data_IF_462383458605
#
_entry.id   IF_462383458605
#
_cell.length_a   1.000
_cell.length_b   1.000
_cell.length_c   1.000
_cell.angle_alpha   90.00
_cell.angle_beta   90.00
_cell.angle_gamma   90.00
#
_symmetry.space_group_name_H-M   'P 1'
#
loop_
_entity.id
_entity.type
_entity.pdbx_description
1 polymer ?
#
# COMPACT_ATOMS: atom_id res chain seq x y z
N UNK A 1 -7.21 -20.08 9.56
CA UNK A 1 -7.35 -18.45 10.35
C UNK A 1 -6.11 -19.34 11.41
N UNK A 2 -5.06 -17.52 11.50
CA UNK A 2 -4.11 -17.85 12.14
C UNK A 2 -4.45 -16.99 13.43
N UNK A 3 -3.84 -17.62 14.83
CA UNK A 3 -3.97 -16.62 15.73
C UNK A 3 -2.63 -15.18 15.69
N UNK A 4 -3.08 -14.38 16.21
CA UNK A 4 -1.92 -12.97 16.41
C UNK A 4 -2.00 -12.02 15.15
N UNK A 5 -2.66 -12.88 13.94
CA UNK A 5 -2.32 -11.93 12.46
C UNK A 5 -4.04 -11.78 12.29
N UNK A 6 -3.57 -9.93 11.97
CA UNK A 6 -5.15 -9.31 10.98
C UNK A 6 -5.48 -10.71 10.09
N UNK A 7 -6.69 -10.66 9.59
CA UNK A 7 -7.22 -11.90 9.43
C UNK A 7 -7.76 -11.62 7.97
N UNK A 8 -7.06 -9.70 7.30
CA UNK A 8 -7.07 -9.49 6.25
C UNK A 8 -5.65 -10.43 5.39
N UNK A 9 -5.08 -10.57 6.71
CA UNK A 9 -3.62 -11.24 6.17
C UNK A 9 -3.91 -12.63 5.52
N UNK A 10 -4.11 -12.71 4.60
CA UNK A 10 -4.42 -14.26 3.94
C UNK A 10 -3.58 -14.59 4.01
N UNK A 11 -3.07 -15.88 3.80
CA UNK A 11 -1.73 -17.04 3.00
C UNK A 11 -1.06 -16.32 2.07
N UNK A 12 -1.84 -16.77 1.05
CA UNK A 12 -1.39 -16.06 -0.36
C UNK A 12 -0.76 -14.27 -0.03
N UNK A 13 -1.84 -13.47 0.62
CA UNK A 13 -0.95 -12.01 0.60
C UNK A 13 0.46 -12.22 1.73
N UNK A 14 0.31 -13.02 2.45
CA UNK A 14 1.83 -13.07 3.76
C UNK A 14 2.67 -14.04 3.12
N UNK A 15 2.33 -14.82 1.79
CA UNK A 15 3.77 -15.69 1.13
C UNK A 15 3.88 -14.38 0.08
N UNK A 16 3.66 -13.07 -0.43
CA UNK A 16 4.18 -12.21 -1.05
C UNK A 16 4.75 -11.30 -0.48
N UNK A 17 4.23 -10.79 0.73
CA UNK A 17 5.06 -9.77 1.80
C UNK A 17 6.02 -10.36 2.28
N UNK A 18 6.31 -11.76 2.70
CA UNK A 18 7.46 -12.37 3.04
C UNK A 18 8.74 -12.33 1.94
N UNK A 19 7.88 -13.00 0.70
CA UNK A 19 8.92 -12.52 -0.70
C UNK A 19 9.67 -11.43 -1.12
N UNK A 20 8.81 -10.51 -0.95
CA UNK A 20 9.24 -9.20 -1.30
C UNK A 20 10.48 -9.09 -0.21
N UNK A 21 12.17 -8.73 -1.53
CA UNK A 21 13.18 -7.74 -0.47
C UNK A 21 12.95 -6.51 -0.15
N UNK A 22 14.17 -6.05 0.01
CA UNK A 22 14.24 -4.58 0.84
C UNK A 22 13.69 -3.86 -0.26
N UNK A 23 13.13 -2.98 -0.42
CA UNK A 23 12.68 -1.66 -1.10
C UNK A 23 11.67 -2.19 -2.52
N UNK A 24 11.46 -3.50 -2.37
CA UNK A 24 10.21 -4.11 -3.26
C UNK A 24 8.98 -3.22 -2.30
N UNK A 25 7.87 -3.03 -3.13
CA UNK A 25 6.30 -2.61 -3.15
C UNK A 25 5.41 -3.36 -3.37
N UNK A 26 4.72 -2.80 -2.13
CA UNK A 26 3.18 -3.78 -2.46
C UNK A 26 2.10 -2.46 -2.73
N UNK A 27 1.35 -2.59 -3.37
CA UNK A 27 0.42 -1.38 -3.84
C UNK A 27 -0.93 -1.97 -3.58
N UNK A 28 -1.62 -0.81 -2.67
CA UNK A 28 -3.40 -1.47 -1.53
C UNK A 28 -4.14 -0.39 -2.54
N UNK A 29 -4.57 -0.99 -3.23
CA UNK A 29 -5.23 -0.31 -5.02
C UNK A 29 -6.70 -0.06 -4.25
N UNK A 30 -7.33 1.08 -4.82
CA UNK A 30 -9.12 1.35 -4.72
C UNK A 30 -9.67 0.09 -5.82
N UNK A 31 -10.80 0.07 -6.11
CA UNK A 31 -11.64 -0.56 -6.71
C UNK A 31 -11.69 -0.40 -8.46
N UNK A 32 -11.36 0.97 -8.43
CA UNK A 32 -11.29 1.96 -9.79
C UNK A 32 -9.88 1.61 -10.33
N UNK A 33 -8.64 1.05 -9.89
CA UNK A 33 -7.48 1.11 -10.03
C UNK A 33 -7.24 -0.13 -11.13
N UNK A 34 -6.03 0.24 -12.23
CA UNK A 34 -5.94 -0.59 -12.99
C UNK A 34 -5.26 -1.80 -12.84
N UNK A 35 -5.61 -2.79 -11.46
CA UNK A 35 -4.22 -3.58 -11.40
C UNK A 35 -4.47 -4.87 -11.66
N UNK A 36 -5.14 -5.07 -12.15
CA UNK A 36 -4.88 -6.32 -12.99
C UNK A 36 -4.07 -5.89 -14.71
N UNK A 37 -4.38 -4.75 -15.03
CA UNK A 37 -3.63 -4.47 -16.11
C UNK A 37 -2.43 -4.21 -15.94
N UNK A 38 -1.80 -3.56 -14.93
CA UNK A 38 -0.76 -3.15 -14.30
C UNK A 38 0.45 -4.06 -14.16
N UNK A 39 -0.25 -5.21 -12.55
CA UNK A 39 0.24 -5.78 -11.73
C UNK A 39 1.02 -6.96 -12.01
N UNK A 40 1.83 -7.67 -11.83
CA UNK A 40 2.31 -8.82 -12.38
C UNK A 40 1.92 -10.14 -11.70
N UNK A 41 1.23 -9.55 -10.43
CA UNK A 41 0.73 -10.19 -9.05
C UNK A 41 -0.69 -9.16 -8.42
N UNK A 42 -1.47 -10.22 -8.20
CA UNK A 42 -2.66 -9.07 -7.90
C UNK A 42 -3.45 -10.44 -6.69
N UNK A 43 -3.93 -9.68 -5.85
CA UNK A 43 -4.28 -10.32 -4.91
C UNK A 43 -6.05 -9.23 -4.86
N UNK A 44 -7.12 -10.16 -4.97
CA UNK A 44 -8.26 -9.38 -4.66
C UNK A 44 -8.43 -9.52 -3.29
N UNK A 45 -9.37 -8.73 -2.54
CA UNK A 45 -9.85 -8.34 -1.23
C UNK A 45 -11.29 -7.60 -1.49
N UNK A 46 -12.47 -7.88 -1.84
CA UNK A 46 -12.92 -7.53 -2.23
C UNK A 46 -13.86 -7.13 -0.61
N UNK A 47 -14.78 -6.31 -0.54
CA UNK A 47 -15.20 -5.64 0.49
C UNK A 47 -14.74 -5.33 1.51
N UNK A 48 -13.35 -4.62 1.54
CA UNK A 48 -12.55 -3.87 2.43
C UNK A 48 -12.19 -2.65 1.67
N UNK A 49 -11.42 -1.85 2.62
CA UNK A 49 -11.00 -0.26 2.50
C UNK A 49 -9.93 -0.39 2.34
N UNK A 50 -8.80 0.26 1.22
CA UNK A 50 -7.60 0.42 1.73
C UNK A 50 -6.60 0.81 2.98
N UNK A 51 -7.16 1.63 3.88
CA UNK A 51 -6.89 1.88 4.75
C UNK A 51 -6.63 0.70 5.88
N UNK A 52 -8.01 0.24 5.82
CA UNK A 52 -7.71 -0.98 6.60
C UNK A 52 -6.61 -2.04 6.20
N UNK A 53 -6.58 -2.70 4.55
CA UNK A 53 -5.50 -3.22 3.89
C UNK A 53 -4.20 -2.99 4.90
N UNK A 54 -3.98 -1.32 4.26
CA UNK A 54 -2.87 -0.87 4.99
C UNK A 54 -2.37 -1.10 6.08
N UNK A 55 -3.53 -0.70 7.01
CA UNK A 55 -2.98 -1.07 8.09
C UNK A 55 -2.63 -2.40 8.97
N UNK A 56 -3.31 -3.51 8.26
CA UNK A 56 -3.20 -5.34 8.18
C UNK A 56 -1.61 -5.35 8.26
N UNK A 57 -0.84 -4.59 6.46
CA UNK A 57 -0.24 -5.13 6.20
C UNK A 57 1.04 -4.38 6.71
N UNK A 58 1.10 -3.34 7.52
CA UNK A 58 1.69 -2.63 8.49
C UNK A 58 1.93 -3.34 9.88
N UNK A 59 1.26 -4.45 10.14
CA UNK A 59 1.40 -4.59 11.70
C UNK A 59 2.69 -5.87 11.07
N UNK A 60 3.09 -6.41 9.61
CA UNK A 60 3.77 -7.73 9.34
C UNK A 60 5.07 -6.67 8.72
N UNK A 61 4.69 -5.60 7.91
CA UNK A 61 5.81 -5.34 6.84
C UNK A 61 6.54 -4.02 7.43
N UNK A 62 7.63 -4.26 7.60
CA UNK A 62 8.26 -2.90 8.20
C UNK A 62 8.22 -2.16 6.63
N UNK A 63 8.75 -0.83 7.15
CA UNK A 63 8.47 0.66 6.23
C UNK A 63 9.74 0.89 5.97
N UNK A 64 10.08 1.15 4.65
CA UNK A 64 10.95 1.95 4.20
C UNK A 64 11.48 2.89 4.64
N UNK A 65 12.71 3.56 4.71
CA UNK A 65 13.00 4.66 5.69
C UNK A 65 12.55 6.18 4.55
N UNK A 66 12.72 6.18 3.47
CA UNK A 66 12.22 7.99 3.03
C UNK A 66 12.74 7.72 1.16
N UNK A 67 11.15 7.60 0.50
CA UNK A 67 9.88 7.82 1.04
C UNK A 67 9.37 6.26 1.35
N UNK A 68 9.04 5.76 2.25
CA UNK A 68 8.20 4.75 2.45
C UNK A 68 6.95 4.32 1.51
N UNK A 69 6.21 5.31 1.81
CA UNK A 69 4.70 5.15 1.37
C UNK A 69 4.74 6.07 0.21
N UNK A 70 4.14 6.18 -0.88
CA UNK A 70 3.53 6.96 -2.27
C UNK A 70 2.10 7.08 -2.23
N UNK A 71 1.21 8.37 -2.24
CA UNK A 71 0.12 8.29 -2.46
C UNK A 71 -0.02 9.04 -3.61
N UNK A 72 -1.05 8.75 -4.47
CA UNK A 72 -1.41 9.20 -5.81
C UNK A 72 -1.96 11.15 -5.29
N UNK A 73 -1.19 11.99 -5.90
CA UNK A 73 -1.53 13.43 -6.01
C UNK A 73 -3.55 13.10 -6.27
N UNK A 74 -4.15 14.04 -5.73
CA UNK A 74 -5.47 14.17 -6.54
C UNK A 74 -5.89 15.31 -7.55
N UNK A 75 -6.59 15.39 -8.00
CA UNK A 75 -7.03 16.29 -8.96
C UNK A 75 -6.70 17.51 -8.93
N UNK A 76 -7.11 18.37 -7.72
CA UNK A 76 -6.83 19.40 -7.96
C UNK A 76 -5.37 19.92 -6.50
N UNK A 77 -4.81 18.74 -6.30
CA UNK A 77 -3.52 18.64 -5.45
C UNK A 77 -3.55 18.61 -4.02
N UNK A 78 -5.43 18.82 -3.71
CA UNK A 78 -5.56 18.40 -1.81
C UNK A 78 -5.09 17.63 -1.70
N UNK A 79 -5.07 16.97 0.13
CA UNK A 79 -4.86 15.73 0.50
C UNK A 79 -6.72 15.64 0.96
N UNK A 80 -6.83 14.50 0.55
CA UNK A 80 -8.15 13.93 0.63
C UNK A 80 -8.37 12.88 2.16
N UNK A 81 -9.52 13.28 2.58
CA UNK A 81 -9.71 12.02 3.79
C UNK A 81 -9.42 10.15 3.79
N UNK A 82 -9.61 10.41 2.84
CA UNK A 82 -9.02 8.73 2.45
C UNK A 82 -7.17 8.96 2.50
N UNK A 83 -6.76 9.93 2.18
CA UNK A 83 -5.23 9.86 1.99
C UNK A 83 -4.64 9.95 3.25
N UNK A 84 -5.13 10.64 3.99
CA UNK A 84 -4.61 11.10 5.72
C UNK A 84 -5.46 9.77 6.53
N UNK A 85 -6.44 9.28 6.26
CA UNK A 85 -6.40 8.03 6.61
C UNK A 85 -5.28 6.65 6.42
N UNK A 86 -4.88 6.63 5.03
CA UNK A 86 -3.80 6.00 4.26
C UNK A 86 -2.52 6.32 5.00
N UNK A 87 -2.07 7.49 5.34
CA UNK A 87 -1.26 8.48 6.32
C UNK A 87 -1.13 7.33 7.78
N UNK A 88 -2.16 7.73 7.83
CA UNK A 88 -2.22 7.08 9.79
C UNK A 88 -2.42 6.03 9.29
N UNK A 89 -3.12 5.11 8.96
CA UNK A 89 -2.90 3.92 8.72
C UNK A 89 -1.21 3.02 8.35
N UNK A 90 -1.00 3.76 7.43
CA UNK A 90 1.00 3.18 7.61
C UNK A 90 1.85 4.16 8.36
N UNK A 91 1.53 4.61 9.53
CA UNK A 91 2.13 5.64 10.43
C UNK A 91 3.04 6.31 9.99
N UNK A 92 2.71 7.55 8.58
CA UNK A 92 3.18 8.38 8.34
C UNK A 92 2.23 9.76 8.18
N UNK A 93 3.21 10.93 7.87
CA UNK A 93 2.70 11.78 7.83
C UNK A 93 2.75 12.92 6.28
N UNK A 94 2.38 13.73 5.98
CA UNK A 94 2.90 14.32 5.03
C UNK A 94 3.87 14.67 5.37
N UNK A 95 4.76 15.21 5.54
CA UNK A 95 6.39 14.93 5.38
C UNK A 95 7.05 13.74 5.03
N UNK A 96 6.74 12.74 5.25
CA UNK A 96 7.49 11.50 5.28
C UNK A 96 6.95 10.47 4.07
N UNK A 97 5.86 11.07 3.34
CA UNK A 97 4.69 10.77 2.40
C UNK A 97 4.98 11.30 1.14
N UNK A 98 5.20 10.44 -0.11
CA UNK A 98 5.60 11.21 -1.15
C UNK A 98 4.02 11.01 -2.12
N UNK A 99 3.83 12.35 -2.39
CA UNK A 99 2.88 12.58 -3.44
C UNK A 99 3.24 12.44 -5.02
N UNK A 100 2.71 11.32 -5.93
CA UNK A 100 3.07 11.30 -7.06
C UNK A 100 2.10 11.32 -8.03
N UNK A 101 2.03 12.60 -9.31
CA UNK A 101 1.48 12.69 -10.34
C UNK A 101 0.54 11.18 -10.58
N UNK A 102 -0.38 10.97 -11.22
CA UNK A 102 -1.36 9.85 -11.53
C UNK A 102 -0.55 8.70 -12.45
N UNK A 103 0.01 9.62 -13.85
CA UNK A 103 0.39 8.89 -14.58
C UNK A 103 1.65 8.25 -14.17
N UNK A 104 2.67 9.15 -13.67
CA UNK A 104 3.79 8.95 -13.23
C UNK A 104 3.92 7.29 -11.90
N UNK A 105 2.58 7.67 -11.29
CA UNK A 105 2.23 6.83 -10.29
C UNK A 105 1.73 5.11 -10.76
N UNK A 106 0.75 5.29 -12.29
CA UNK A 106 0.97 3.99 -12.21
C UNK A 106 2.36 3.71 -12.99
N UNK A 107 3.17 4.23 -13.62
CA UNK A 107 4.67 3.65 -13.97
C UNK A 107 5.48 3.26 -12.42
N UNK A 108 5.33 3.65 -11.56
CA UNK A 108 6.25 3.21 -10.42
C UNK A 108 4.88 2.44 -9.96
N UNK A 109 4.04 2.06 -9.72
CA UNK A 109 3.17 0.76 -9.28
C UNK A 109 3.22 -0.69 -10.35
N UNK A 110 3.57 -0.07 -11.49
CA UNK A 110 4.00 -0.93 -12.60
C UNK A 110 5.15 -1.86 -11.75
N UNK A 111 6.04 -1.56 -11.49
CA UNK A 111 7.01 -2.09 -10.68
C UNK A 111 7.11 -2.95 -9.72
N UNK A 112 6.38 -2.56 -9.18
CA UNK A 112 5.53 -3.03 -7.75
C UNK A 112 5.42 -4.80 -7.81
N UNK A 113 5.91 -5.19 -6.16
CA UNK A 113 6.08 -6.66 -6.12
C UNK A 113 4.51 -7.64 -6.87
N UNK A 114 3.62 -6.99 -5.78
CA UNK A 114 2.63 -7.19 -5.58
C UNK A 114 1.37 -6.12 -5.35
N UNK A 115 0.27 -6.57 -5.84
CA UNK A 115 -1.21 -5.50 -5.90
C UNK A 115 -2.23 -6.01 -5.06
N UNK A 116 -2.71 -4.96 -4.31
CA UNK A 116 -3.66 -5.57 -3.70
C UNK A 116 -4.98 -5.10 -3.89
N UNK A 117 -5.97 -5.45 -4.93
CA UNK A 117 -7.12 -4.78 -4.87
C UNK A 117 -8.22 -4.92 -4.04
N UNK A 118 -8.71 -4.10 -3.86
CA UNK A 118 -9.82 -4.12 -2.57
C UNK A 118 -11.08 -3.28 -3.17
N UNK A 119 -12.01 -3.21 -2.02
CA UNK A 119 -13.38 -2.73 -2.49
C UNK A 119 -13.76 -1.20 -2.24
N UNK A 120 -12.13 -0.49 -2.30
CA UNK A 120 -12.13 0.87 -1.41
C UNK A 120 -13.05 1.88 -2.78
N UNK A 121 -14.01 2.25 -3.05
CA UNK A 121 -14.74 3.40 -3.59
C UNK A 121 -14.04 4.91 -3.61
N UNK A 122 -13.75 5.43 -3.04
CA UNK A 122 -13.00 6.62 -2.70
C UNK A 122 -11.75 6.80 -3.97
N UNK A 123 -12.06 8.32 -4.88
CA UNK A 123 -11.12 8.24 -5.68
C UNK A 123 -9.74 8.90 -4.87
N UNK A 124 -8.56 8.55 -5.45
CA UNK A 124 -6.87 8.50 -4.88
C UNK A 124 -7.32 7.55 -3.88
N UNK A 125 -7.14 6.66 -3.56
CA UNK A 125 -7.42 6.03 -2.06
C UNK A 125 -6.25 4.82 -2.43
N UNK A 126 -5.53 4.82 -3.10
CA UNK A 126 -4.61 4.25 -3.18
C UNK A 126 -3.15 4.61 -2.44
N UNK A 127 -2.24 3.35 -1.96
CA UNK A 127 -0.89 3.51 -1.28
C UNK A 127 -0.08 2.73 -2.03
N UNK A 128 1.20 2.97 -2.35
CA UNK A 128 2.30 2.06 -2.92
C UNK A 128 2.94 2.16 -1.75
N UNK A 129 3.77 1.25 -0.58
CA UNK A 129 3.89 0.92 0.34
C UNK A 129 5.78 -0.05 0.23
N UNK A 130 6.70 0.52 0.66
CA UNK A 130 8.37 -0.06 0.26
C UNK A 130 8.43 -0.66 1.63
N UNK A 131 8.92 -1.82 1.61
CA UNK A 131 9.11 -3.10 2.50
C UNK A 131 10.59 -2.54 2.93
N UNK A 132 10.44 -2.56 4.38
CA UNK A 132 12.09 -1.87 5.41
C UNK A 132 12.71 -3.16 5.77
N UNK A 133 13.79 -3.22 6.62
CA UNK A 133 14.77 -3.78 6.95
C UNK A 133 14.11 -4.27 8.64
N UNK A 134 13.61 -5.12 8.73
CA UNK A 134 13.56 -5.82 10.42
C UNK A 134 14.32 -6.08 10.95
N UNK A 135 14.18 -5.11 12.42
CA UNK A 135 15.41 -5.69 13.71
C UNK A 135 15.91 -4.48 13.75
N UNK A 136 16.13 -3.59 12.28
CA UNK A 136 16.87 -2.29 12.23
C UNK A 136 16.09 -1.03 13.23
N UNK A 137 16.55 -0.85 14.36
CA UNK A 137 15.93 0.17 15.02
C UNK A 137 15.86 1.09 13.85
N UNK A 138 15.50 1.84 13.87
CA UNK A 138 16.19 3.35 12.79
C UNK A 138 16.87 3.92 13.78
N UNK A 139 18.04 3.91 13.88
CA UNK A 139 18.93 4.31 14.94
C UNK A 139 19.24 6.03 14.02
#
# INVERSE_FOLDING_TARGET
MLEGINPLLTGELLLHLDRMGHSDAVVVADAHFPAWALGARVIDLPGTTTPEVVAAIRSVLPLDDAPGIDLMTSADGSVLDVQRELMAAAGTTERTTRFVERFAYYDVAKAAYVMVRTGETRKYGNALLRKGVVGHASA
#
